data_IF_439584634495
#
_entry.id   IF_439584634495
#
_cell.length_a   1.000
_cell.length_b   1.000
_cell.length_c   1.000
_cell.angle_alpha   90.00
_cell.angle_beta   90.00
_cell.angle_gamma   90.00
#
_symmetry.space_group_name_H-M   'P 1'
#
loop_
_entity.id
_entity.type
_entity.pdbx_description
1 polymer ?
#
# COMPACT_ATOMS: atom_id res chain seq x y z
N UNK A 1 6.28 7.63 12.30
CA UNK A 1 6.67 7.08 11.07
C UNK A 1 5.22 8.09 9.91
N UNK A 2 3.80 7.19 10.80
CA UNK A 2 2.79 7.73 9.93
C UNK A 2 2.47 9.25 10.14
N UNK A 3 2.73 10.03 10.96
CA UNK A 3 2.91 11.64 11.11
C UNK A 3 3.58 11.99 9.95
N UNK A 4 4.97 11.94 9.57
CA UNK A 4 5.88 12.30 8.61
C UNK A 4 5.25 11.87 7.39
N UNK A 5 5.10 10.73 7.04
CA UNK A 5 4.37 9.81 5.81
C UNK A 5 3.12 10.99 5.22
N UNK A 6 2.00 11.71 5.85
CA UNK A 6 0.70 12.25 6.02
C UNK A 6 1.90 13.69 5.73
N UNK A 7 2.45 14.14 6.79
CA UNK A 7 3.04 15.39 6.25
C UNK A 7 3.73 15.79 5.10
N UNK A 8 4.38 14.92 4.54
CA UNK A 8 5.15 14.89 3.66
C UNK A 8 3.63 14.53 1.91
N UNK A 9 2.81 14.36 2.30
CA UNK A 9 2.41 13.39 1.44
C UNK A 9 2.77 12.87 0.16
N UNK A 10 3.38 11.88 0.63
CA UNK A 10 3.92 10.92 -0.25
C UNK A 10 2.79 10.12 -0.62
N UNK A 11 2.67 9.67 -2.58
CA UNK A 11 1.66 8.76 -2.27
C UNK A 11 2.51 7.44 -2.33
N UNK A 12 0.65 6.76 -1.16
CA UNK A 12 1.35 5.66 -0.90
C UNK A 12 0.12 4.47 -1.57
N UNK A 13 1.22 3.40 -2.04
CA UNK A 13 0.12 2.25 -2.60
C UNK A 13 0.44 0.85 -1.72
N UNK A 14 -0.20 0.39 -0.78
CA UNK A 14 0.19 -1.02 -0.26
C UNK A 14 -0.51 -1.87 -0.77
N UNK A 15 0.02 -2.91 -0.37
CA UNK A 15 -0.20 -4.52 -1.07
C UNK A 15 0.26 -5.37 0.11
N UNK A 16 -1.07 -6.45 0.10
CA UNK A 16 -0.85 -7.57 0.73
C UNK A 16 -1.39 -8.83 0.43
N UNK A 17 -0.96 -10.07 0.70
CA UNK A 17 -1.86 -11.30 0.21
C UNK A 17 -3.06 -11.38 1.84
N UNK A 18 -4.09 -11.96 1.29
CA UNK A 18 -5.18 -12.24 2.33
C UNK A 18 -5.00 -13.00 2.95
N UNK A 19 -4.40 -14.05 2.86
CA UNK A 19 -4.22 -15.30 3.06
C UNK A 19 -2.67 -15.40 3.86
N UNK A 20 -2.18 -14.58 4.37
CA UNK A 20 -0.49 -14.13 4.09
C UNK A 20 -0.22 -14.89 5.99
N UNK A 21 0.13 -15.64 6.33
CA UNK A 21 0.28 -16.20 7.49
C UNK A 21 1.79 -15.97 7.85
N UNK A 22 2.07 -15.55 7.71
CA UNK A 22 3.55 -14.81 8.33
C UNK A 22 3.50 -13.53 8.69
N UNK A 23 3.01 -12.72 8.08
CA UNK A 23 2.30 -11.50 8.48
C UNK A 23 0.98 -11.15 8.07
N UNK A 24 -0.01 -10.84 9.21
CA UNK A 24 -1.41 -10.97 8.91
C UNK A 24 -1.69 -9.59 8.40
N UNK A 25 -2.06 -9.71 7.58
CA UNK A 25 -3.20 -8.40 6.79
C UNK A 25 -4.06 -7.31 7.61
N UNK A 26 -4.28 -7.73 8.79
CA UNK A 26 -4.57 -6.60 9.36
C UNK A 26 -3.75 -4.93 9.79
N UNK A 27 -2.21 -5.67 9.53
CA UNK A 27 -1.53 -4.82 10.04
C UNK A 27 -0.89 -3.52 8.61
N UNK A 28 -1.32 -4.09 7.26
CA UNK A 28 -1.80 -3.08 6.15
C UNK A 28 -2.59 -2.40 6.25
N UNK A 29 -4.02 -3.12 6.93
CA UNK A 29 -5.51 -2.16 6.86
C UNK A 29 -4.80 -1.38 8.43
N UNK A 30 -4.34 -1.23 9.39
CA UNK A 30 -4.36 -1.11 10.41
C UNK A 30 -3.16 0.71 9.70
N UNK A 31 -1.97 0.10 9.21
CA UNK A 31 -1.26 0.99 8.69
C UNK A 31 -2.35 2.24 7.72
N UNK A 32 -2.88 1.64 6.45
CA UNK A 32 -3.90 2.83 5.72
C UNK A 32 -5.00 3.45 6.89
N UNK A 33 -5.69 2.79 8.01
CA UNK A 33 -6.31 3.46 8.50
C UNK A 33 -5.51 4.67 9.28
N UNK A 34 -4.27 4.55 10.09
CA UNK A 34 -4.04 5.06 10.84
C UNK A 34 -3.13 6.51 9.35
N UNK A 35 -2.74 6.23 8.88
CA UNK A 35 -2.24 6.98 7.93
C UNK A 35 -3.94 8.09 6.77
N UNK A 36 -5.15 7.49 6.79
CA UNK A 36 -6.26 8.34 6.60
C UNK A 36 -6.56 9.06 7.67
N UNK A 37 -6.53 8.55 8.83
CA UNK A 37 -6.60 9.59 10.18
C UNK A 37 -5.79 10.75 10.25
N UNK A 38 -4.96 10.22 10.21
CA UNK A 38 -3.36 11.44 10.06
C UNK A 38 -3.87 12.59 8.82
N UNK A 39 -4.79 12.74 8.17
CA UNK A 39 -4.86 13.59 7.36
C UNK A 39 -3.99 13.27 5.63
N UNK A 40 -3.58 12.14 5.07
CA UNK A 40 -3.13 12.06 4.09
C UNK A 40 -4.08 11.93 2.96
N UNK A 41 -3.79 12.62 1.99
CA UNK A 41 -4.42 12.60 0.86
C UNK A 41 -4.87 11.87 -0.04
N UNK A 42 -3.66 10.91 0.10
CA UNK A 42 -3.87 9.69 -1.46
C UNK A 42 -3.22 8.33 -0.73
N UNK A 43 -3.89 7.79 -0.25
CA UNK A 43 -3.30 6.22 0.37
C UNK A 43 -4.31 5.29 -0.23
N UNK A 44 -3.99 4.38 -0.67
CA UNK A 44 -4.50 3.12 -1.60
C UNK A 44 -4.01 1.79 -1.11
N UNK A 45 -5.33 0.90 -0.60
CA UNK A 45 -4.16 -0.55 -0.15
C UNK A 45 -5.35 -1.36 -0.85
N UNK A 46 -4.43 -2.50 -1.39
CA UNK A 46 -5.00 -3.41 -2.28
C UNK A 46 -4.39 -4.48 -1.40
N UNK A 47 -5.84 -5.57 -1.64
CA UNK A 47 -5.73 -7.12 -0.87
C UNK A 47 -5.85 -7.65 -1.09
N UNK A 48 -4.63 -8.94 -1.72
CA UNK A 48 -4.98 -9.80 -3.39
C UNK A 48 -5.75 -11.34 -1.92
N UNK A 49 -6.41 -11.14 -1.77
CA UNK A 49 -7.14 -12.38 -1.45
C UNK A 49 -6.85 -13.70 -0.95
N UNK A 50 -6.68 -14.05 -2.56
CA UNK A 50 -6.28 -15.27 -3.04
C UNK A 50 -4.91 -15.89 -2.50
N UNK A 51 -4.27 -14.99 -2.64
CA UNK A 51 -2.47 -14.94 -2.05
C UNK A 51 -2.15 -14.74 -0.73
N UNK A 52 -1.41 -15.61 -0.43
CA UNK A 52 -0.09 -15.91 0.92
C UNK A 52 1.04 -14.68 0.75
N UNK A 53 1.79 -15.10 1.37
CA UNK A 53 2.99 -14.02 1.99
C UNK A 53 3.61 -13.21 0.84
N UNK A 54 3.94 -14.86 -0.40
CA UNK A 54 4.01 -13.99 -2.43
C UNK A 54 3.60 -12.82 -2.83
N UNK A 55 2.95 -12.09 -2.37
CA UNK A 55 1.77 -11.09 -3.00
C UNK A 55 2.71 -10.34 -3.92
N UNK A 56 4.12 -10.29 -3.84
CA UNK A 56 5.00 -9.02 -4.97
C UNK A 56 5.29 -9.61 -6.14
N UNK A 57 5.03 -11.08 -6.49
CA UNK A 57 5.35 -11.55 -7.74
C UNK A 57 4.24 -11.02 -8.52
N UNK A 58 2.91 -11.25 -8.08
CA UNK A 58 2.02 -10.62 -8.74
C UNK A 58 2.39 -9.15 -9.36
N UNK A 59 2.13 -8.77 -8.05
CA UNK A 59 2.17 -7.10 -8.31
C UNK A 59 3.49 -6.57 -8.83
N UNK A 60 4.40 -6.86 -8.94
CA UNK A 60 5.99 -6.49 -10.30
C UNK A 60 5.47 -7.28 -11.19
N UNK A 61 4.25 -8.16 -11.60
CA UNK A 61 3.96 -8.80 -12.39
C UNK A 61 3.01 -7.71 -13.96
N UNK A 62 2.42 -7.21 -13.10
CA UNK A 62 1.55 -6.17 -13.52
C UNK A 62 1.78 -4.89 -13.65
N UNK A 63 1.34 -4.46 -14.95
CA UNK A 63 1.52 -3.29 -15.81
C UNK A 63 0.87 -2.10 -14.63
N UNK A 64 -0.17 -2.14 -13.83
CA UNK A 64 -0.68 -1.05 -12.94
C UNK A 64 0.35 0.02 -11.97
N UNK A 65 1.02 -1.43 -11.31
CA UNK A 65 2.00 -0.23 -10.30
C UNK A 65 3.19 0.62 -11.28
N UNK A 66 3.76 -0.06 -12.83
CA UNK A 66 4.38 0.90 -13.40
C UNK A 66 4.02 2.17 -13.66
N UNK A 67 2.73 1.61 -14.05
CA UNK A 67 1.60 3.09 -14.63
C UNK A 67 1.44 3.91 -13.50
N UNK A 68 1.42 3.63 -12.68
CA UNK A 68 0.90 4.26 -10.96
C UNK A 68 2.50 4.65 -10.61
N UNK A 69 3.67 4.57 -10.47
CA UNK A 69 4.88 5.03 -10.42
C UNK A 69 5.09 6.00 -11.17
N UNK A 70 4.57 6.11 -13.17
CA UNK A 70 5.09 7.21 -13.57
C UNK A 70 4.24 8.18 -13.69
N UNK A 71 3.21 8.09 -13.20
CA UNK A 71 2.32 9.43 -13.06
C UNK A 71 2.87 9.89 -11.33
N UNK A 72 3.54 9.45 -10.53
CA UNK A 72 4.13 10.39 -9.36
C UNK A 72 5.14 11.29 -10.28
N UNK A 73 4.67 12.40 -9.24
CA UNK A 73 5.75 13.72 -9.47
C UNK A 73 6.02 14.49 -7.84
N UNK A 74 7.00 15.15 -7.90
CA UNK A 74 7.26 15.98 -6.93
C UNK A 74 7.73 17.56 -7.54
N UNK A 75 6.59 18.18 -7.43
CA UNK A 75 7.13 19.18 -7.89
C UNK A 75 8.12 20.24 -7.22
#
# INVERSE_FOLDING_TARGET
MVDRLAAQKLPLWIFHGGRDTVVQPSRSLEMAVALEAAGHPDVRLTVHEDLGHNVWTRVYEGQDLYSWFLKQRRE
#
